data_IF_177894234107
#
_entry.id   IF_177894234107
#
_cell.length_a   1.000
_cell.length_b   1.000
_cell.length_c   1.000
_cell.angle_alpha   90.00
_cell.angle_beta   90.00
_cell.angle_gamma   90.00
#
_symmetry.space_group_name_H-M   'P 1'
#
loop_
_entity.id
_entity.type
_entity.pdbx_description
1 polymer ?
#
# COMPACT_ATOMS: atom_id res chain seq x y z
N UNK A 1 30.66 -3.30 -32.24
CA UNK A 1 30.02 -2.68 -32.09
C UNK A 1 29.68 -2.42 -30.78
N UNK A 2 29.97 -2.20 -29.74
CA UNK A 2 29.49 -2.52 -28.49
C UNK A 2 28.50 -1.19 -28.00
N UNK A 3 27.83 -0.71 -27.89
CA UNK A 3 26.92 0.70 -26.97
C UNK A 3 27.55 1.02 -25.74
N UNK A 4 28.30 1.80 -26.00
CA UNK A 4 28.67 2.05 -24.48
C UNK A 4 27.86 2.79 -23.58
N UNK A 5 26.84 2.96 -23.92
CA UNK A 5 25.38 3.75 -22.88
C UNK A 5 24.69 2.17 -22.24
N UNK A 6 24.93 1.22 -22.81
CA UNK A 6 24.43 0.10 -22.15
C UNK A 6 24.62 -0.24 -20.90
N UNK A 7 23.42 -0.68 -20.31
CA UNK A 7 23.95 -1.12 -18.69
C UNK A 7 23.44 -2.59 -18.66
N UNK A 8 24.85 -2.82 -17.94
CA UNK A 8 24.81 -4.42 -17.66
C UNK A 8 24.34 -4.80 -16.04
N UNK A 9 23.83 -5.82 -16.31
CA UNK A 9 22.86 -6.07 -15.01
C UNK A 9 23.19 -7.43 -14.86
N UNK A 10 24.23 -7.76 -13.58
CA UNK A 10 24.03 -9.19 -13.02
C UNK A 10 22.88 -9.56 -12.14
N UNK A 11 22.71 -10.46 -12.16
CA UNK A 11 21.68 -11.32 -10.84
C UNK A 11 23.31 -12.23 -10.61
N UNK A 12 23.70 -11.31 -9.30
CA UNK A 12 25.38 -12.36 -9.04
C UNK A 12 25.10 -11.88 -7.59
N UNK A 13 25.11 -13.04 -6.67
CA UNK A 13 24.45 -12.88 -5.14
C UNK A 13 25.79 -13.88 -4.64
N UNK A 14 26.82 -12.62 -4.74
CA UNK A 14 28.32 -13.37 -3.79
C UNK A 14 28.40 -12.32 -2.41
N UNK A 15 29.78 -12.92 -2.29
CA UNK A 15 30.57 -11.98 -1.17
C UNK A 15 30.70 -10.27 -1.51
N UNK A 16 30.16 -9.63 -0.58
CA UNK A 16 29.82 -8.35 -0.87
C UNK A 16 31.10 -7.29 -1.31
N UNK A 17 31.71 -7.79 -0.90
CA UNK A 17 33.86 -7.49 -1.45
C UNK A 17 33.56 -7.49 -2.98
N UNK A 18 33.54 -8.57 -3.56
CA UNK A 18 33.33 -8.80 -4.89
C UNK A 18 32.48 -8.15 -5.68
N UNK A 19 31.27 -8.25 -4.85
CA UNK A 19 30.10 -7.58 -5.67
C UNK A 19 30.18 -5.43 -5.68
N UNK A 20 30.85 -5.18 -4.71
CA UNK A 20 31.82 -4.27 -4.86
C UNK A 20 32.97 -3.62 -5.70
N UNK A 21 33.76 -4.50 -5.90
CA UNK A 21 34.55 -3.93 -7.42
C UNK A 21 33.89 -4.46 -8.12
N UNK A 22 32.53 -5.72 -8.97
CA UNK A 22 32.14 -4.92 -9.63
C UNK A 22 31.43 -3.76 -10.09
N UNK A 23 30.52 -3.58 -9.09
CA UNK A 23 29.76 -1.81 -8.81
C UNK A 23 30.67 -1.16 -9.01
N UNK A 24 31.93 -1.25 -8.36
CA UNK A 24 32.64 0.09 -8.74
C UNK A 24 33.38 -0.29 -10.29
N UNK A 25 33.68 -1.35 -11.14
CA UNK A 25 33.43 -1.57 -12.12
C UNK A 25 32.65 -0.47 -13.32
N UNK A 26 31.24 -0.36 -12.75
CA UNK A 26 29.96 0.24 -13.15
C UNK A 26 29.35 -0.89 -13.59
N UNK A 27 29.25 -2.18 -13.21
CA UNK A 27 28.20 -2.95 -13.09
C UNK A 27 27.02 -3.23 -12.45
N UNK A 28 25.64 -2.64 -12.80
CA UNK A 28 24.70 -3.18 -12.41
C UNK A 28 24.21 -4.54 -11.51
N UNK A 29 24.25 -4.64 -10.26
CA UNK A 29 24.29 -5.68 -9.36
C UNK A 29 22.84 -5.88 -8.43
N UNK A 30 21.63 -7.26 -9.08
CA UNK A 30 21.11 -7.42 -8.79
C UNK A 30 21.17 -7.91 -6.34
N UNK A 31 20.20 -6.72 -5.72
CA UNK A 31 20.22 -6.77 -4.52
C UNK A 31 18.69 -7.64 -4.08
N UNK A 32 18.72 -9.04 -3.78
CA UNK A 32 17.51 -9.63 -3.03
C UNK A 32 17.36 -9.11 -1.62
N UNK A 33 16.46 -8.61 -1.35
CA UNK A 33 15.73 -7.88 0.04
C UNK A 33 14.35 -8.57 0.81
N UNK A 34 13.79 -9.46 -0.16
CA UNK A 34 13.15 -10.27 -0.77
C UNK A 34 12.26 -10.52 1.05
N UNK A 35 13.35 -11.63 1.55
CA UNK A 35 12.86 -11.18 3.00
C UNK A 35 12.83 -10.60 3.56
N UNK A 36 13.52 -9.76 3.57
CA UNK A 36 13.44 -8.26 4.72
C UNK A 36 11.94 -7.56 4.38
N UNK A 37 11.66 -7.29 3.08
CA UNK A 37 10.68 -6.66 2.59
C UNK A 37 9.30 -7.56 3.14
N UNK A 38 9.62 -8.56 2.94
CA UNK A 38 8.50 -9.40 3.12
C UNK A 38 8.21 -9.95 4.33
N UNK A 39 9.50 -9.98 5.21
CA UNK A 39 8.49 -9.72 6.89
C UNK A 39 8.17 -8.66 7.17
N UNK A 40 9.14 -7.20 7.16
CA UNK A 40 8.02 -5.92 6.71
C UNK A 40 6.86 -5.50 6.85
N UNK A 41 6.54 -6.57 5.19
CA UNK A 41 5.07 -6.05 4.84
C UNK A 41 4.14 -6.99 5.67
N UNK A 42 4.74 -8.41 6.07
CA UNK A 42 3.74 -9.28 6.78
C UNK A 42 3.79 -8.89 8.06
N UNK A 43 4.54 -7.60 8.65
CA UNK A 43 4.27 -7.45 10.27
C UNK A 43 5.17 -7.89 11.15
N UNK A 44 6.43 -8.84 11.05
CA UNK A 44 7.32 -9.85 11.60
C UNK A 44 8.68 -8.70 11.86
N UNK A 45 8.67 -8.00 13.03
CA UNK A 45 9.74 -6.96 13.10
C UNK A 45 11.31 -7.19 14.10
N UNK A 46 10.50 -8.36 14.85
CA UNK A 46 11.83 -8.60 15.42
C UNK A 46 13.22 -9.38 15.38
N UNK A 47 14.17 -9.22 15.76
CA UNK A 47 15.64 -9.39 15.92
C UNK A 47 15.74 -8.52 14.06
N UNK A 48 15.64 -7.48 13.73
CA UNK A 48 16.06 -7.16 12.53
C UNK A 48 15.40 -7.65 11.01
N UNK A 49 14.66 -8.62 11.13
CA UNK A 49 14.03 -9.64 10.20
C UNK A 49 13.42 -8.08 9.10
N UNK A 50 12.99 -7.37 9.77
CA UNK A 50 12.37 -6.94 8.47
C UNK A 50 13.63 -5.19 8.46
N UNK A 51 14.25 -5.31 8.20
CA UNK A 51 15.72 -4.29 8.46
C UNK A 51 15.68 -4.81 6.81
N UNK A 52 15.44 -4.08 6.07
CA UNK A 52 15.93 -3.87 4.62
C UNK A 52 16.74 -2.71 4.18
N UNK A 53 17.72 -2.26 5.40
CA UNK A 53 18.69 -0.91 5.16
C UNK A 53 19.70 -1.44 3.86
N UNK A 54 19.54 -2.97 4.09
CA UNK A 54 20.90 -3.55 3.01
C UNK A 54 20.55 -3.38 1.72
N UNK A 55 19.04 -2.69 1.08
CA UNK A 55 19.23 -2.29 -0.08
C UNK A 55 20.22 -1.05 -0.75
N UNK A 56 20.49 0.18 0.81
CA UNK A 56 21.47 0.96 0.10
C UNK A 56 23.01 0.58 0.27
N UNK A 57 23.09 1.26 -1.40
CA UNK A 57 24.68 1.26 -1.24
C UNK A 57 25.37 1.47 -0.30
N UNK A 58 24.88 2.50 0.40
CA UNK A 58 25.72 3.32 1.29
C UNK A 58 26.27 2.17 2.58
N UNK A 59 24.79 1.42 2.74
CA UNK A 59 24.98 0.23 3.76
C UNK A 59 26.08 -0.70 3.03
N UNK A 60 26.52 -0.78 2.44
CA UNK A 60 27.17 -1.99 1.75
C UNK A 60 28.38 -1.44 1.90
N UNK A 61 28.76 -0.12 1.60
CA UNK A 61 29.92 0.30 1.63
C UNK A 61 30.34 0.50 0.45
N UNK A 62 29.30 0.92 -0.39
CA UNK A 62 30.14 0.84 -1.79
C UNK A 62 30.08 2.21 -2.53
N UNK A 63 30.71 2.51 -3.40
CA UNK A 63 31.25 3.97 -4.06
C UNK A 63 29.85 4.33 -4.75
N UNK A 64 29.10 3.91 -5.53
CA UNK A 64 27.97 4.35 -6.50
C UNK A 64 26.77 2.91 -6.39
N UNK A 65 25.53 3.68 -6.75
CA UNK A 65 24.82 3.09 -6.37
C UNK A 65 24.22 2.28 -7.91
N UNK A 66 25.13 1.41 -7.48
CA UNK A 66 24.81 0.19 -8.80
C UNK A 66 23.90 -0.83 -7.56
N UNK A 67 23.73 -0.69 -6.99
CA UNK A 67 22.61 -1.97 -6.27
C UNK A 67 21.00 -2.30 -6.81
N UNK A 68 20.47 -2.96 -7.40
CA UNK A 68 18.78 -3.38 -8.18
C UNK A 68 18.70 -3.64 -7.12
N UNK A 69 17.82 -3.00 -6.13
CA UNK A 69 16.88 -3.69 -5.08
C UNK A 69 15.41 -4.15 -5.56
N UNK A 70 15.14 -5.26 -4.70
CA UNK A 70 14.00 -5.68 -5.22
C UNK A 70 13.13 -6.26 -4.06
N UNK A 71 11.63 -6.59 -4.05
CA UNK A 71 10.94 -7.32 -3.18
C UNK A 71 10.82 -8.34 -3.73
N UNK A 72 10.88 -8.42 -5.17
CA UNK A 72 10.06 -10.05 -6.09
C UNK A 72 10.70 -10.24 -6.91
N UNK A 73 11.36 -11.64 -7.20
CA UNK A 73 12.07 -11.60 -8.67
C UNK A 73 11.08 -13.27 -8.67
N UNK A 74 11.72 -13.89 -9.87
CA UNK A 74 10.95 -15.22 -10.22
C UNK A 74 11.59 -16.23 -9.46
N UNK A 75 12.46 -15.77 -8.69
CA UNK A 75 12.73 -16.86 -7.69
C UNK A 75 12.09 -16.83 -6.08
N UNK A 76 11.52 -15.79 -5.88
CA UNK A 76 10.70 -15.67 -4.49
C UNK A 76 9.56 -15.69 -4.17
N UNK A 77 8.88 -16.00 -3.57
CA UNK A 77 7.40 -15.95 -2.90
C UNK A 77 6.63 -14.38 -3.62
N UNK A 78 5.81 -14.26 -3.62
CA UNK A 78 5.11 -13.02 -3.72
C UNK A 78 4.72 -12.34 -2.34
N UNK A 79 4.89 -10.59 -2.21
CA UNK A 79 4.82 -10.46 -1.18
C UNK A 79 3.12 -10.53 -0.71
N UNK A 80 2.30 -10.37 -1.44
CA UNK A 80 0.71 -9.85 -1.83
C UNK A 80 0.28 -12.00 -1.11
N UNK A 81 0.73 -12.71 -1.56
CA UNK A 81 0.76 -13.94 -1.23
C UNK A 81 1.33 -14.27 0.29
N UNK A 82 2.48 -14.21 0.42
CA UNK A 82 3.06 -13.72 1.90
C UNK A 82 2.03 -13.10 2.96
N UNK A 83 1.38 -11.85 2.45
CA UNK A 83 0.96 -10.93 3.86
C UNK A 83 -0.60 -11.77 3.66
N UNK A 84 -0.79 -12.50 2.57
CA UNK A 84 -2.46 -13.41 2.70
C UNK A 84 -2.20 -14.26 4.14
N UNK A 85 -1.01 -15.12 3.63
CA UNK A 85 -0.57 -16.44 4.13
C UNK A 85 -0.46 -16.51 5.25
N UNK A 86 0.69 -15.40 5.74
CA UNK A 86 1.40 -15.46 6.88
C UNK A 86 1.43 -13.81 7.45
N UNK A 87 0.79 -12.93 7.31
CA UNK A 87 0.89 -12.28 7.72
C UNK A 87 0.12 -11.78 9.39
N UNK A 88 1.30 -11.11 9.91
CA UNK A 88 0.28 -10.98 11.46
C UNK A 88 -1.02 -10.37 11.70
N UNK A 89 -1.29 -9.90 13.10
CA UNK A 89 -2.90 -9.43 13.26
C UNK A 89 -2.96 -9.54 14.64
N UNK A 90 -3.63 -8.61 15.09
CA UNK A 90 -4.54 -8.36 16.26
C UNK A 90 -5.83 -8.54 16.12
N UNK A 91 -6.59 -7.79 17.55
CA UNK A 91 -7.91 -7.73 17.67
C UNK A 91 -8.59 -6.78 16.04
N UNK A 92 -8.08 -5.71 16.43
CA UNK A 92 -8.16 -4.82 15.20
C UNK A 92 -7.82 -4.40 14.00
N UNK A 93 -6.53 -5.38 13.58
CA UNK A 93 -5.93 -4.77 12.33
C UNK A 93 -5.47 -6.71 11.95
N UNK A 94 -5.98 -6.94 11.13
CA UNK A 94 -5.21 -8.19 10.24
C UNK A 94 -4.81 -8.16 8.88
N UNK A 95 -3.24 -8.62 8.93
CA UNK A 95 -2.52 -8.35 7.45
C UNK A 95 -3.23 -9.54 6.44
N UNK A 96 -3.84 -10.63 6.99
CA UNK A 96 -4.71 -11.59 6.01
C UNK A 96 -5.97 -11.08 5.44
N UNK A 97 -6.54 -9.66 6.01
CA UNK A 97 -7.66 -9.30 5.23
C UNK A 97 -6.77 -9.09 3.40
N UNK A 98 -7.43 -8.97 2.88
CA UNK A 98 -6.68 -8.85 1.43
C UNK A 98 -6.67 -6.80 1.12
N UNK A 99 -7.53 -6.40 1.88
CA UNK A 99 -7.78 -4.65 1.30
C UNK A 99 -6.67 -4.64 2.42
N UNK A 100 -6.33 -4.80 4.03
CA UNK A 100 -5.29 -4.54 4.74
C UNK A 100 -3.64 -5.20 3.83
N UNK A 101 -3.85 -6.40 3.33
CA UNK A 101 -2.69 -6.92 2.61
C UNK A 101 -2.29 -5.92 1.69
N UNK A 102 -2.77 -5.12 0.77
CA UNK A 102 -2.59 -4.40 -0.19
C UNK A 102 -2.16 -3.00 0.29
N UNK A 103 -2.70 -2.22 1.41
CA UNK A 103 -2.18 -1.43 2.17
C UNK A 103 -1.10 -1.25 2.81
N UNK A 104 -0.44 -2.98 3.00
CA UNK A 104 1.01 -3.57 3.50
C UNK A 104 1.60 -2.93 2.36
N UNK A 105 1.38 -3.42 0.98
CA UNK A 105 2.02 -3.12 0.01
C UNK A 105 2.75 -1.48 -0.34
N UNK A 106 1.61 -1.01 0.01
CA UNK A 106 1.79 0.73 -0.23
C UNK A 106 2.73 1.00 0.53
N UNK A 107 2.63 0.52 1.99
CA UNK A 107 3.75 0.72 3.10
C UNK A 107 5.08 0.75 2.52
N UNK A 108 5.28 -0.79 2.26
CA UNK A 108 6.38 -0.77 1.60
C UNK A 108 7.60 -0.45 0.74
N UNK A 109 6.34 -0.20 -0.39
CA UNK A 109 6.64 0.69 -1.71
C UNK A 109 7.47 1.63 -1.43
N UNK A 110 6.15 2.43 -0.53
CA UNK A 110 6.67 4.00 0.13
C UNK A 110 8.14 4.06 0.36
N UNK A 111 8.73 3.40 0.86
CA UNK A 111 9.88 2.90 1.81
C UNK A 111 11.22 2.37 0.51
N UNK A 112 9.89 1.62 -0.53
CA UNK A 112 11.04 1.04 -1.96
C UNK A 112 11.98 1.56 -2.46
N UNK A 113 10.98 2.52 -3.02
CA UNK A 113 10.94 4.12 -3.85
C UNK A 113 11.57 4.82 -3.58
N UNK A 114 11.66 5.18 -2.38
CA UNK A 114 12.44 6.38 -1.72
C UNK A 114 13.39 6.31 -0.83
N UNK A 115 14.52 5.30 -1.26
CA UNK A 115 15.75 4.55 -1.18
C UNK A 115 16.45 5.27 -2.12
N UNK A 116 17.53 5.77 -2.41
CA UNK A 116 18.48 6.47 -3.71
C UNK A 116 18.93 4.90 -4.38
N UNK A 117 19.13 4.92 -5.43
CA UNK A 117 19.62 4.07 -6.59
C UNK A 117 18.22 2.89 -7.19
N UNK A 118 18.99 2.70 -8.56
CA UNK A 118 17.62 1.64 -9.34
C UNK A 118 17.03 0.63 -8.68
N UNK A 119 15.69 0.37 -9.01
CA UNK A 119 14.52 -0.67 -8.46
C UNK A 119 14.24 -1.63 -9.28
N UNK A 120 13.70 -2.34 -9.56
CA UNK A 120 13.21 -3.58 -10.12
C UNK A 120 12.05 -3.67 -9.45
N UNK A 121 10.75 -3.59 -10.27
CA UNK A 121 9.86 -4.10 -9.78
C UNK A 121 9.42 -5.76 -11.10
N UNK A 122 9.23 -7.10 -10.55
CA UNK A 122 8.53 -8.09 -10.69
C UNK A 122 6.98 -8.10 -11.11
N UNK A 123 6.55 -8.35 -12.24
CA UNK A 123 5.50 -8.67 -13.32
C UNK A 123 3.97 -9.02 -11.84
N UNK A 124 3.60 -7.73 -12.45
CA UNK A 124 2.17 -7.79 -11.58
C UNK A 124 2.10 -7.57 -10.19
N UNK A 125 3.64 -7.09 -9.39
CA UNK A 125 3.95 -6.61 -8.28
C UNK A 125 3.28 -5.52 -7.85
N UNK A 126 2.90 -4.70 -8.59
CA UNK A 126 2.75 -3.22 -8.84
C UNK A 126 0.63 -3.25 -8.76
N UNK A 127 0.30 -4.54 -8.54
CA UNK A 127 -0.86 -4.71 -8.77
C UNK A 127 -1.06 -5.87 -7.42
N UNK A 128 -0.33 -6.49 -6.86
CA UNK A 128 -0.43 -7.12 -5.68
C UNK A 128 -0.62 -8.23 -6.30
N UNK A 129 0.56 -9.35 -7.31
CA UNK A 129 -0.06 -10.63 -7.47
C UNK A 129 0.16 -11.36 -6.25
N UNK A 130 -0.83 -12.31 -6.21
CA UNK A 130 -1.29 -13.00 -5.26
C UNK A 130 -0.81 -14.52 -5.36
N UNK A 131 -0.71 -15.05 -6.44
CA UNK A 131 -0.56 -16.44 -7.22
C UNK A 131 1.49 -17.09 -6.01
N UNK A 132 1.49 -17.93 -5.59
CA UNK A 132 2.62 -18.30 -4.77
C UNK A 132 3.00 -18.86 -6.20
N UNK A 133 4.79 -18.66 -5.78
CA UNK A 133 5.86 -18.88 -6.53
C UNK A 133 5.67 -20.72 -7.08
N UNK A 134 4.92 -21.60 -6.01
CA UNK A 134 4.56 -22.82 -6.07
C UNK A 134 3.66 -23.14 -7.16
N UNK A 135 2.51 -22.37 -7.23
CA UNK A 135 1.53 -22.15 -8.63
C UNK A 135 1.57 -23.10 -9.51
N UNK A 136 0.83 -24.21 -10.14
CA UNK A 136 1.75 -25.05 -11.33
C UNK A 136 3.05 -25.47 -11.36
N UNK A 137 3.52 -25.77 -10.08
CA UNK A 137 4.90 -25.77 -9.70
C UNK A 137 5.73 -24.98 -9.58
N UNK A 138 7.47 -24.83 -9.34
CA UNK A 138 8.00 -23.77 -9.07
C UNK A 138 8.47 -23.28 -10.38
N UNK A 139 8.93 -24.08 -11.11
CA UNK A 139 8.87 -23.67 -12.80
C UNK A 139 8.12 -23.08 -14.10
N UNK A 140 6.86 -23.89 -13.73
CA UNK A 140 5.65 -23.73 -14.16
C UNK A 140 5.05 -22.14 -14.53
N UNK A 141 4.31 -21.92 -15.64
CA UNK A 141 3.96 -20.47 -15.88
C UNK A 141 2.81 -20.10 -14.63
N UNK A 142 2.75 -19.13 -14.66
CA UNK A 142 2.11 -18.27 -13.69
C UNK A 142 1.12 -17.98 -14.00
N UNK A 143 -0.66 -17.81 -13.80
CA UNK A 143 -1.09 -16.97 -14.75
C UNK A 143 -1.22 -15.20 -14.97
N UNK A 144 -1.49 -14.68 -16.28
CA UNK A 144 -1.24 -13.69 -16.44
C UNK A 144 -2.52 -12.90 -15.98
N UNK A 145 -2.68 -11.65 -15.34
CA UNK A 145 -3.87 -11.43 -14.22
C UNK A 145 -3.64 -9.55 -14.51
N UNK A 146 -3.91 -9.22 -16.25
CA UNK A 146 -4.29 -7.93 -16.04
C UNK A 146 -5.64 -7.79 -15.92
N UNK A 147 -6.56 -8.85 -15.47
CA UNK A 147 -8.30 -8.32 -14.81
C UNK A 147 -7.84 -7.42 -13.74
N UNK A 148 -6.29 -7.89 -12.95
CA UNK A 148 -6.08 -6.89 -11.49
C UNK A 148 -6.49 -5.73 -11.69
N UNK A 149 -6.55 -5.37 -13.23
CA UNK A 149 -6.44 -3.58 -13.55
C UNK A 149 -8.06 -3.28 -13.02
N UNK A 150 -8.68 -4.07 -13.65
CA UNK A 150 -10.08 -3.83 -13.20
C UNK A 150 -10.61 -3.85 -11.69
N UNK A 151 -10.09 -4.54 -10.74
CA UNK A 151 -10.06 -4.05 -9.37
C UNK A 151 -9.52 -2.82 -8.75
N UNK A 152 -10.89 -2.06 -8.23
CA UNK A 152 -10.15 -0.70 -8.36
C UNK A 152 -8.92 -0.57 -6.85
N UNK A 153 -8.89 -1.51 -6.48
CA UNK A 153 -7.81 -1.61 -5.16
C UNK A 153 -6.47 -1.76 -5.37
N UNK A 154 -6.49 -2.76 -6.23
CA UNK A 154 -5.28 -3.01 -7.67
C UNK A 154 -4.72 -2.33 -8.54
N UNK A 155 -5.80 -1.30 -8.41
CA UNK A 155 -5.75 -0.35 -9.79
C UNK A 155 -5.18 0.77 -8.82
N UNK A 156 -5.64 1.22 -7.66
CA UNK A 156 -5.32 2.11 -7.10
C UNK A 156 -3.75 1.95 -6.26
N UNK A 157 -3.54 0.53 -6.13
CA UNK A 157 -2.26 -0.04 -5.50
C UNK A 157 -0.73 0.60 -6.69
N UNK A 158 -1.41 -0.21 -8.26
CA UNK A 158 -0.33 0.24 -9.55
C UNK A 158 -0.30 2.24 -9.34
N UNK A 159 -1.43 2.99 -9.17
CA UNK A 159 -1.62 4.40 -9.52
C UNK A 159 -0.82 4.75 -8.49
N UNK A 160 -0.28 4.32 -7.13
CA UNK A 160 0.24 4.81 -5.93
C UNK A 160 2.14 3.91 -6.58
N UNK A 161 1.90 3.53 -7.07
CA UNK A 161 3.31 2.95 -7.52
C UNK A 161 3.97 3.77 -8.98
N UNK A 162 2.67 4.07 -9.66
CA UNK A 162 3.26 5.27 -10.55
C UNK A 162 3.50 6.32 -10.06
N UNK A 163 2.58 6.50 -9.48
CA UNK A 163 3.37 8.08 -8.28
C UNK A 163 4.48 8.61 -7.79
N UNK A 164 5.40 6.72 -7.00
CA UNK A 164 6.25 7.09 -6.50
C UNK A 164 7.53 6.84 -7.27
N UNK A 165 7.10 6.33 -8.40
CA UNK A 165 8.40 6.14 -9.67
C UNK A 165 8.28 8.02 -10.24
N UNK A 166 7.10 8.18 -10.27
CA UNK A 166 7.18 9.70 -10.82
C UNK A 166 8.11 10.92 -9.81
N UNK A 167 7.96 10.82 -8.50
CA UNK A 167 8.50 11.27 -7.47
C UNK A 167 9.87 10.79 -7.67
N UNK A 168 10.51 9.88 -8.04
CA UNK A 168 11.83 9.38 -7.78
C UNK A 168 12.44 10.08 -9.18
N UNK A 169 11.76 10.22 -10.33
CA UNK A 169 12.17 10.60 -11.87
C UNK A 169 11.82 11.80 -12.05
N UNK A 170 11.20 12.59 -11.14
CA UNK A 170 11.15 14.17 -11.39
C UNK A 170 11.44 15.08 -10.72
N UNK A 171 12.67 14.66 -9.30
CA UNK A 171 12.73 15.09 -8.13
C UNK A 171 14.30 15.03 -7.60
N UNK A 172 15.38 15.52 -8.07
CA UNK A 172 16.32 15.16 -7.66
C UNK A 172 16.99 14.58 -6.48
N UNK A 173 16.13 15.75 -5.47
CA UNK A 173 16.49 14.41 -3.69
C UNK A 173 15.97 13.05 -4.06
N UNK A 174 15.85 12.55 -4.38
CA UNK A 174 14.89 10.81 -4.17
C UNK A 174 16.83 10.43 -5.13
N UNK A 175 17.51 11.03 -5.37
CA UNK A 175 18.80 10.56 -5.68
C UNK A 175 20.02 11.33 -5.25
N UNK A 176 19.73 11.64 -3.96
CA UNK A 176 20.69 12.68 -3.27
C UNK A 176 21.59 11.22 -2.23
N UNK A 177 23.05 11.65 -2.31
CA UNK A 177 24.00 10.79 -1.53
C UNK A 177 23.56 11.36 -0.18
N UNK A 178 23.08 12.27 0.35
CA UNK A 178 22.72 12.86 1.95
C UNK A 178 21.30 11.97 2.59
N UNK A 179 21.23 10.92 2.56
CA UNK A 179 20.54 9.89 3.22
C UNK A 179 20.61 9.75 4.59
N UNK A 180 19.94 9.28 5.46
CA UNK A 180 20.29 8.45 6.75
C UNK A 180 18.67 7.48 6.28
N UNK A 181 19.26 6.01 7.13
CA UNK A 181 18.17 5.08 7.09
C UNK A 181 18.53 4.86 8.55
N UNK A 182 17.01 4.48 9.21
CA UNK A 182 16.59 4.06 10.34
C UNK A 182 15.89 3.26 10.26
N UNK A 183 15.75 1.79 10.28
CA UNK A 183 14.80 0.63 9.65
C UNK A 183 14.65 -0.59 10.26
N UNK A 184 15.78 -0.60 11.37
CA UNK A 184 15.73 -1.34 12.42
C UNK A 184 14.20 -1.63 13.13
N UNK A 185 13.27 -2.44 13.62
CA UNK A 185 11.91 -2.65 14.32
C UNK A 185 10.97 -2.25 13.38
N UNK A 186 10.09 -1.62 14.33
CA UNK A 186 8.57 -1.73 13.92
C UNK A 186 8.50 -0.40 12.99
N UNK A 187 8.98 0.71 13.94
CA UNK A 187 8.63 1.78 13.66
C UNK A 187 9.96 2.67 12.66
N UNK A 188 9.52 2.91 11.20
CA UNK A 188 10.86 3.13 10.43
C UNK A 188 10.60 4.18 10.11
N UNK A 189 11.95 4.88 9.06
CA UNK A 189 12.54 6.42 8.92
C UNK A 189 13.50 6.04 8.23
N UNK A 190 13.53 7.26 6.75
CA UNK A 190 13.92 7.37 5.92
C UNK A 190 14.38 9.21 5.65
N UNK A 191 15.16 9.90 6.17
CA UNK A 191 15.77 10.81 6.01
C UNK A 191 16.69 11.32 4.89
N UNK A 192 15.86 11.92 3.85
CA UNK A 192 16.69 12.33 2.82
C UNK A 192 16.85 14.31 2.64
N UNK A 193 18.33 14.71 2.49
CA UNK A 193 18.11 16.21 2.61
C UNK A 193 18.91 16.35 1.20
N UNK A 194 18.25 17.20 0.58
CA UNK A 194 18.65 17.53 -0.86
C UNK A 194 18.99 18.92 -1.35
N UNK A 195 19.61 19.77 -1.86
CA UNK A 195 19.61 21.65 -1.78
C UNK A 195 17.92 21.99 -2.31
N UNK A 196 17.78 20.75 -3.44
CA UNK A 196 16.28 21.34 -3.63
C UNK A 196 14.86 21.06 -3.25
N UNK A 197 15.30 19.92 -2.19
CA UNK A 197 14.25 20.19 -0.92
C UNK A 197 14.44 18.72 0.13
N UNK A 198 14.11 18.98 1.15
CA UNK A 198 14.23 17.58 2.43
C UNK A 198 13.06 16.85 2.06
N UNK A 199 13.45 15.64 2.60
CA UNK A 199 11.96 14.62 2.57
C UNK A 199 11.94 13.24 3.87
N UNK A 200 11.31 13.44 4.52
CA UNK A 200 11.01 12.76 5.63
C UNK A 200 10.10 11.51 5.20
N UNK A 201 10.54 10.37 5.44
CA UNK A 201 9.16 9.30 4.90
C UNK A 201 9.36 8.41 6.54
N UNK A 202 8.02 8.37 6.94
CA UNK A 202 8.24 7.59 8.44
C UNK A 202 6.66 6.47 8.17
N UNK A 203 6.92 5.24 8.80
CA UNK A 203 6.13 4.53 8.77
C UNK A 203 5.91 3.47 9.75
N UNK A 204 4.85 3.09 10.23
CA UNK A 204 4.39 2.11 11.06
C UNK A 204 4.21 0.52 10.89
N UNK A 205 5.35 -0.09 10.82
CA UNK A 205 4.92 -1.60 9.91
C UNK A 205 4.78 -2.45 11.20
N UNK A 206 4.28 -2.07 12.60
CA UNK A 206 3.37 -2.73 13.34
C UNK A 206 2.11 -3.12 13.27
N UNK A 207 1.64 -3.75 13.92
CA UNK A 207 -0.21 -3.92 13.51
C UNK A 207 -0.44 -3.21 14.75
N UNK A 208 -0.32 -2.62 15.67
CA UNK A 208 -0.20 -1.62 17.04
C UNK A 208 0.14 -0.39 16.43
N UNK A 209 -0.64 0.31 16.47
CA UNK A 209 -0.40 2.36 16.88
C UNK A 209 0.62 2.53 18.01
N UNK A 210 1.60 2.77 17.04
CA UNK A 210 2.93 3.91 18.42
C UNK A 210 3.36 4.84 17.59
N UNK A 211 3.97 5.42 18.03
CA UNK A 211 4.60 6.83 17.62
C UNK A 211 6.23 6.90 17.20
N UNK A 212 6.39 7.84 16.28
CA UNK A 212 7.63 8.07 16.02
C UNK A 212 8.18 9.72 16.01
N UNK A 213 9.20 9.85 15.86
CA UNK A 213 9.99 11.48 15.74
C UNK A 213 10.73 11.41 13.97
N UNK A 214 9.84 12.23 13.55
CA UNK A 214 10.61 11.93 11.87
C UNK A 214 11.66 12.69 11.65
N UNK A 215 12.20 13.11 12.63
CA UNK A 215 13.34 14.39 12.59
C UNK A 215 13.61 15.15 11.62
N UNK A 216 12.34 16.34 11.61
CA UNK A 216 12.49 17.14 10.33
C UNK A 216 13.52 17.93 10.96
N UNK A 217 14.16 18.51 9.68
CA UNK A 217 15.43 18.99 9.33
C UNK A 217 15.61 20.79 10.05
N UNK A 218 13.94 21.54 9.57
CA UNK A 218 13.81 22.84 10.27
C UNK A 218 12.47 22.63 10.73
N UNK A 219 12.22 23.65 11.90
CA UNK A 219 10.83 24.01 12.21
C UNK A 219 10.11 24.99 10.59
N UNK A 220 8.85 24.97 10.41
CA UNK A 220 7.88 25.74 9.62
C UNK A 220 7.09 24.36 9.11
N UNK A 221 6.59 24.76 7.81
CA UNK A 221 5.24 24.11 7.23
C UNK A 221 6.47 22.73 6.38
N UNK A 222 5.87 21.66 6.88
CA UNK A 222 6.57 20.53 5.65
C UNK A 222 5.04 20.04 5.64
N UNK A 223 4.46 19.37 3.69
CA UNK A 223 3.42 18.74 3.09
C UNK A 223 3.96 17.33 3.11
N UNK A 224 2.54 16.79 3.42
CA UNK A 224 2.43 15.30 3.11
C UNK A 224 1.83 15.19 1.77
N UNK A 225 2.83 14.33 0.92
CA UNK A 225 2.82 14.19 -0.63
C UNK A 225 1.53 13.65 -0.63
N UNK A 226 1.06 12.38 -0.39
CA UNK A 226 -0.26 11.87 -1.12
C UNK A 226 -1.63 12.40 -0.31
N UNK A 227 -1.75 13.28 0.62
CA UNK A 227 -3.12 14.09 1.02
C UNK A 227 -2.75 15.58 0.56
N UNK A 228 -1.60 16.11 0.15
CA UNK A 228 -1.46 17.48 -0.03
C UNK A 228 -1.64 18.00 1.37
N UNK A 229 -2.21 17.85 2.70
CA UNK A 229 -1.91 18.27 3.81
C UNK A 229 -0.69 18.86 3.82
N UNK A 230 -0.77 19.75 5.48
CA UNK A 230 0.47 20.23 5.86
C UNK A 230 0.36 20.47 7.34
N UNK A 231 1.68 20.19 7.81
CA UNK A 231 2.09 20.47 9.30
C UNK A 231 2.82 21.44 9.59
N UNK A 232 2.87 22.57 10.45
CA UNK A 232 3.26 23.26 11.11
C UNK A 232 4.38 22.85 12.53
N UNK A 233 5.77 22.58 11.94
CA UNK A 233 6.79 22.28 12.94
C UNK A 233 7.21 23.13 13.99
N UNK A 234 7.04 22.76 14.65
CA UNK A 234 7.37 23.96 15.94
C UNK A 234 8.65 23.57 16.60
N UNK A 235 8.45 22.50 17.23
CA UNK A 235 9.50 21.23 18.17
C UNK A 235 10.15 20.05 17.18
N UNK A 236 11.02 20.38 17.20
CA UNK A 236 12.11 19.01 16.41
C UNK A 236 11.19 17.39 16.96
N UNK A 237 11.43 17.60 17.95
CA UNK A 237 11.19 16.45 18.69
C UNK A 237 10.24 15.82 18.66
N UNK A 238 9.04 16.68 18.43
CA UNK A 238 7.52 16.18 18.38
C UNK A 238 7.49 14.80 17.77
N UNK A 239 7.06 13.49 18.35
CA UNK A 239 6.59 12.85 18.22
C UNK A 239 4.91 12.58 16.88
N UNK A 240 5.40 11.90 16.10
CA UNK A 240 3.85 11.68 15.22
C UNK A 240 3.24 9.98 15.82
N UNK A 241 2.69 10.23 16.07
CA UNK A 241 1.44 9.00 16.20
C UNK A 241 1.10 8.33 14.68
N UNK A 242 1.10 6.94 14.44
CA UNK A 242 0.92 6.71 13.30
C UNK A 242 0.21 5.06 13.49
N UNK A 243 -1.23 5.18 13.03
CA UNK A 243 -1.77 3.52 13.32
C UNK A 243 -1.02 2.71 12.48
N UNK A 244 -1.54 1.21 12.97
CA UNK A 244 -0.96 0.30 12.00
C UNK A 244 -0.75 0.37 10.39
N UNK A 245 0.07 -0.01 9.91
CA UNK A 245 0.32 -0.17 8.78
C UNK A 245 0.38 1.63 7.94
N UNK A 246 -0.02 2.77 8.80
CA UNK A 246 0.13 4.00 8.12
C UNK A 246 1.55 4.21 8.10
N UNK A 247 1.52 5.39 7.17
CA UNK A 247 3.62 6.10 6.49
C UNK A 247 2.69 7.41 6.29
N UNK A 248 3.96 8.35 6.33
CA UNK A 248 3.68 9.54 5.52
C UNK A 248 5.32 9.69 4.80
N UNK A 249 4.42 10.73 3.28
CA UNK A 249 6.14 11.49 3.14
C UNK A 249 5.53 12.93 3.05
N UNK A 250 6.45 13.48 3.81
CA UNK A 250 7.01 14.96 4.14
C UNK A 250 7.83 15.85 3.38
N UNK A 251 8.05 16.46 2.63
CA UNK A 251 8.59 17.40 1.93
C UNK A 251 8.10 18.19 2.15
N UNK A 252 9.94 19.47 2.54
CA UNK A 252 9.88 20.63 2.55
C UNK A 252 9.23 22.14 2.23
N UNK A 253 9.30 21.55 0.53
CA UNK A 253 8.49 22.21 -0.56
C UNK A 253 7.23 21.86 -0.80
N UNK A 254 6.03 22.73 -0.76
CA UNK A 254 4.79 21.83 -1.80
C UNK A 254 5.32 21.32 -2.94
N UNK A 255 4.53 19.96 -3.07
CA UNK A 255 4.03 19.51 -4.34
C UNK A 255 3.15 19.68 -4.64
N UNK A 256 2.82 19.18 -6.35
CA UNK A 256 1.73 18.96 -6.49
C UNK A 256 1.23 17.42 -5.74
N UNK A 257 -0.37 17.61 -5.17
CA UNK A 257 -0.81 15.91 -4.78
C UNK A 257 -0.49 14.90 -5.88
N UNK A 258 0.04 13.71 -6.03
CA UNK A 258 -0.31 13.13 -7.06
C UNK A 258 -1.93 12.48 -7.15
N UNK A 259 -2.27 12.36 -8.51
CA UNK A 259 -3.37 11.91 -9.19
C UNK A 259 -3.61 10.57 -9.16
N UNK A 260 -3.44 9.92 -7.94
CA UNK A 260 -3.51 8.57 -7.55
C UNK A 260 -5.42 8.68 -7.06
N UNK A 261 -5.91 8.03 -8.03
CA UNK A 261 -7.36 7.74 -7.92
C UNK A 261 -7.82 7.60 -6.86
N UNK A 262 -8.21 7.80 -6.08
CA UNK A 262 -8.53 7.37 -4.32
C UNK A 262 -8.79 6.07 -4.14
N UNK A 263 -8.87 4.94 -5.08
CA UNK A 263 -9.65 3.71 -5.19
C UNK A 263 -10.97 4.29 -5.05
N UNK A 264 -10.97 5.85 -5.21
CA UNK A 264 -12.33 6.47 -5.59
C UNK A 264 -12.19 7.73 -6.25
N UNK A 265 -12.50 8.46 -7.61
CA UNK A 265 -12.18 8.96 -8.39
C UNK A 265 -13.27 10.03 -6.78
N UNK A 266 -12.21 11.31 -6.78
CA UNK A 266 -12.53 12.62 -6.04
C UNK A 266 -14.07 13.20 -7.06
N UNK A 267 -14.79 12.43 -7.60
CA UNK A 267 -15.84 12.93 -8.13
C UNK A 267 -16.63 13.83 -7.27
N UNK A 268 -16.31 14.82 -7.76
CA UNK A 268 -17.53 16.19 -6.81
C UNK A 268 -18.72 15.52 -7.27
N UNK A 269 -20.17 15.22 -6.17
CA UNK A 269 -20.95 15.04 -6.53
C UNK A 269 -21.57 15.70 -8.34
N UNK A 270 -20.89 15.14 -9.62
CA UNK A 270 -21.69 15.31 -10.43
C UNK A 270 -22.70 14.07 -10.56
N UNK A 271 -24.09 14.53 -10.73
CA UNK A 271 -25.09 13.69 -11.33
C UNK A 271 -24.91 12.58 -11.61
N UNK A 272 -23.74 12.35 -12.10
CA UNK A 272 -23.64 11.22 -13.22
C UNK A 272 -22.31 9.85 -12.89
N UNK A 273 -22.22 9.83 -11.26
CA UNK A 273 -20.89 9.16 -11.35
C UNK A 273 -21.46 7.47 -9.83
N UNK A 274 -21.55 7.06 -10.49
CA UNK A 274 -22.61 5.61 -10.05
C UNK A 274 -21.92 5.24 -8.99
N UNK A 275 -20.70 4.88 -8.21
CA UNK A 275 -20.23 4.34 -7.50
C UNK A 275 -19.32 4.29 -5.89
N UNK A 276 -20.52 5.24 -4.99
CA UNK A 276 -20.27 5.27 -4.05
C UNK A 276 -19.59 3.83 -2.72
N UNK A 277 -20.37 2.63 -2.77
CA UNK A 277 -20.06 1.73 -2.39
C UNK A 277 -19.88 0.73 -3.31
N UNK A 278 -19.36 -0.78 -2.55
CA UNK A 278 -18.74 -1.72 -2.68
C UNK A 278 -19.11 -2.87 -2.12
N UNK A 279 -19.91 -4.48 -2.25
CA UNK A 279 -19.56 -5.20 -1.22
C UNK A 279 -19.39 -6.40 -1.83
N UNK A 280 -18.33 -7.48 -1.09
CA UNK A 280 -17.59 -8.69 -1.26
C UNK A 280 -17.04 -9.19 -0.27
N UNK A 281 -16.91 -10.88 -0.12
CA UNK A 281 -16.99 -11.44 -1.51
C UNK A 281 -18.63 -11.18 -1.90
N UNK A 282 -18.49 -11.42 -2.88
CA UNK A 282 -20.36 -11.42 -3.80
C UNK A 282 -20.07 -12.68 -5.16
N UNK A 283 -20.51 -13.41 -4.88
CA UNK A 283 -21.60 -14.29 -4.38
C UNK A 283 -20.41 -14.42 -2.55
N UNK A 284 -21.45 -14.96 -1.51
CA UNK A 284 -20.90 -15.19 -0.20
C UNK A 284 -21.63 -16.23 0.34
N UNK A 285 -21.05 -17.34 1.09
CA UNK A 285 -21.81 -18.41 2.05
C UNK A 285 -22.22 -17.90 3.78
N UNK A 286 -20.82 -16.90 3.94
CA UNK A 286 -20.90 -15.96 4.83
C UNK A 286 -21.26 -14.56 4.96
N UNK A 287 -20.08 -13.57 5.90
CA UNK A 287 -20.37 -12.46 5.68
C UNK A 287 -19.90 -11.45 4.29
N UNK A 288 -20.49 -10.90 4.18
CA UNK A 288 -20.70 -9.24 3.25
C UNK A 288 -19.77 -8.50 3.93
N UNK A 289 -18.37 -8.16 3.43
CA UNK A 289 -18.42 -6.26 3.73
C UNK A 289 -18.97 -5.33 2.76
N UNK A 290 -19.68 -4.48 2.92
CA UNK A 290 -20.15 -3.26 2.84
C UNK A 290 -19.30 -2.16 2.77
N UNK A 291 -18.50 -1.77 1.59
CA UNK A 291 -17.51 -0.39 1.56
C UNK A 291 -18.41 0.18 0.98
N UNK A 292 -18.25 1.87 2.30
CA UNK A 292 -18.96 3.04 1.57
C UNK A 292 -17.51 4.06 1.77
N UNK A 293 -17.65 4.84 1.10
CA UNK A 293 -16.64 6.16 1.32
C UNK A 293 -17.33 7.14 1.12
N UNK A 294 -17.62 8.24 1.62
CA UNK A 294 -17.59 9.60 1.93
C UNK A 294 -16.93 10.45 1.67
N UNK A 295 -16.99 11.60 0.62
CA UNK A 295 -16.31 12.79 0.38
C UNK A 295 -16.68 14.12 1.73
N UNK A 296 -17.14 13.51 2.50
CA UNK A 296 -17.77 14.88 3.29
C UNK A 296 -18.42 13.96 4.65
N UNK A 297 -19.24 15.10 5.51
CA UNK A 297 -20.10 14.14 6.59
C UNK A 297 -21.43 14.58 5.65
N UNK A 298 -22.03 13.32 6.03
CA UNK A 298 -23.12 12.91 5.24
C UNK A 298 -24.38 12.29 5.98
N UNK A 299 -25.02 12.59 6.24
CA UNK A 299 -26.55 11.10 6.93
C UNK A 299 -26.84 9.92 5.74
N UNK A 300 -26.01 9.07 6.43
CA UNK A 300 -25.90 7.48 5.60
C UNK A 300 -26.86 6.84 6.35
N UNK A 301 -27.74 6.29 5.17
CA UNK A 301 -28.47 5.34 5.87
C UNK A 301 -28.38 3.81 4.52
N UNK A 302 -27.89 3.00 5.33
CA UNK A 302 -28.01 1.56 4.03
C UNK A 302 -28.61 0.37 5.12
N UNK A 303 -29.50 -0.80 3.92
CA UNK A 303 -30.50 -1.08 4.04
C UNK A 303 -30.14 -2.21 3.32
N UNK A 304 -30.60 -3.35 3.47
CA UNK A 304 -30.35 -5.35 2.54
C UNK A 304 -32.22 -4.89 2.59
N UNK A 305 -32.69 -5.68 1.29
CA UNK A 305 -33.79 -6.06 0.52
C UNK A 305 -33.76 -7.09 -0.02
N UNK A 306 -34.99 -8.11 -0.09
CA UNK A 306 -35.44 -9.25 -0.82
C UNK A 306 -35.57 -9.07 -2.07
N UNK A 307 -36.07 -9.54 -3.11
CA UNK A 307 -36.03 -9.45 -4.71
C UNK A 307 -37.46 -9.23 -4.39
N UNK A 308 -38.66 -8.99 -3.63
CA UNK A 308 -39.70 -8.66 -3.01
C UNK A 308 -39.92 -6.95 -3.05
N UNK A 309 -38.52 -6.59 -2.71
CA UNK A 309 -38.44 -5.20 -2.07
C UNK A 309 -39.29 -5.07 -0.45
N UNK A 310 -39.16 -5.92 0.12
CA UNK A 310 -39.17 -5.91 1.73
C UNK A 310 -37.93 -5.79 2.27
N UNK A 311 -37.47 -5.38 2.92
CA UNK A 311 -36.93 -4.52 3.77
C UNK A 311 -36.23 -5.66 4.93
N UNK A 312 -34.86 -6.44 5.07
CA UNK A 312 -34.57 -7.58 5.61
C UNK A 312 -33.80 -7.01 6.57
N UNK A 313 -32.59 -5.86 6.62
CA UNK A 313 -31.47 -5.67 7.41
C UNK A 313 -31.43 -4.07 7.24
N UNK A 314 -31.98 -3.38 8.53
CA UNK A 314 -31.22 -2.06 8.44
C UNK A 314 -29.57 -2.17 9.11
N UNK A 315 -28.81 -1.70 8.21
CA UNK A 315 -27.12 -1.67 8.26
C UNK A 315 -26.91 -0.58 9.73
N UNK A 316 -27.13 0.71 8.77
CA UNK A 316 -26.73 1.89 9.64
C UNK A 316 -27.65 2.85 9.02
N UNK A 317 -28.10 3.98 9.74
CA UNK A 317 -29.05 5.03 9.33
C UNK A 317 -28.34 6.27 10.90
N UNK A 318 -27.08 6.86 10.18
CA UNK A 318 -27.13 8.11 10.89
C UNK A 318 -26.18 8.65 10.25
N UNK A 319 -25.67 10.01 10.52
CA UNK A 319 -24.14 10.95 9.76
C UNK A 319 -23.07 10.31 10.29
N UNK A 320 -22.71 9.84 8.86
CA UNK A 320 -20.84 9.47 8.90
C UNK A 320 -20.00 10.78 8.70
N UNK A 321 -18.89 10.73 9.13
CA UNK A 321 -17.60 11.57 8.87
C UNK A 321 -17.55 10.94 7.13
N UNK A 322 -16.66 12.26 6.74
CA UNK A 322 -16.00 11.96 5.22
C UNK A 322 -14.62 10.74 5.69
N UNK A 323 -14.54 10.15 4.76
CA UNK A 323 -13.52 8.89 4.58
C UNK A 323 -14.16 7.46 4.66
N UNK A 324 -13.41 6.29 4.56
CA UNK A 324 -13.89 4.78 4.50
C UNK A 324 -14.97 4.34 5.59
N UNK A 325 -15.90 3.41 5.28
CA UNK A 325 -16.69 3.00 6.15
C UNK A 325 -16.83 1.38 5.63
N UNK A 326 -16.73 0.46 6.55
CA UNK A 326 -16.97 -1.06 6.45
C UNK A 326 -17.63 -1.18 7.32
N UNK A 327 -19.14 -1.42 6.63
CA UNK A 327 -20.28 -2.51 7.27
C UNK A 327 -20.22 -4.17 7.11
N UNK A 328 -20.41 -4.79 8.18
CA UNK A 328 -20.45 -6.01 7.67
C UNK A 328 -22.41 -6.91 7.26
N UNK A 329 -22.97 -7.39 6.69
CA UNK A 329 -23.97 -8.39 7.00
C UNK A 329 -23.86 -9.62 6.43
N UNK A 330 -24.61 -10.39 7.35
CA UNK A 330 -24.35 -11.62 7.94
C UNK A 330 -24.97 -13.02 7.60
N UNK A 331 -26.26 -12.59 6.48
CA UNK A 331 -27.21 -13.27 5.88
C UNK A 331 -28.02 -13.29 6.84
N UNK A 332 -28.59 -12.44 7.88
CA UNK A 332 -29.15 -12.11 8.74
C UNK A 332 -30.01 -10.92 9.09
N UNK A 333 -31.50 -11.48 9.23
CA UNK A 333 -32.72 -9.97 9.18
C UNK A 333 -32.36 -9.35 10.27
N UNK A 334 -33.39 -8.18 10.77
CA UNK A 334 -33.11 -7.41 11.95
C UNK A 334 -33.66 -8.71 13.10
N UNK A 335 -34.41 -8.97 13.06
CA UNK A 335 -34.61 -9.94 14.24
C UNK A 335 -33.52 -11.02 14.72
N UNK A 336 -32.29 -10.59 14.30
CA UNK A 336 -31.20 -11.90 13.77
C UNK A 336 -31.44 -13.13 13.40
N UNK A 337 -33.00 -13.30 12.45
CA UNK A 337 -32.61 -15.31 11.75
C UNK A 337 -32.28 -15.40 10.52
N UNK A 338 -31.61 -16.20 10.09
CA UNK A 338 -31.23 -16.47 9.02
C UNK A 338 -31.82 -16.06 8.30
N UNK A 339 -31.62 -15.12 7.23
CA UNK A 339 -32.18 -15.73 5.77
C UNK A 339 -31.94 -16.93 4.55
N UNK A 340 -33.22 -17.07 3.61
CA UNK A 340 -32.78 -17.85 2.73
C UNK A 340 -31.55 -17.44 1.67
N UNK A 341 -30.87 -18.89 0.79
CA UNK A 341 -29.84 -18.57 -0.26
C UNK A 341 -31.03 -17.55 -1.38
N UNK A 342 -30.12 -16.39 -2.14
CA UNK A 342 -30.89 -15.92 -3.28
C UNK A 342 -30.30 -14.80 -3.17
N UNK A 343 -30.83 -14.17 -4.05
CA UNK A 343 -30.60 -12.69 -4.23
C UNK A 343 -31.28 -11.78 -3.35
N UNK A 344 -30.41 -10.82 -2.60
CA UNK A 344 -30.81 -9.51 -2.23
C UNK A 344 -30.27 -8.14 -3.03
N UNK A 345 -30.60 -7.32 -2.73
CA UNK A 345 -30.28 -5.65 -3.08
C UNK A 345 -29.65 -4.84 -1.28
N UNK A 346 -28.76 -4.37 -1.36
CA UNK A 346 -28.44 -3.56 -0.70
C UNK A 346 -28.79 -1.94 -1.11
N UNK A 347 -29.55 -0.88 -0.94
CA UNK A 347 -30.00 0.52 -1.07
C UNK A 347 -29.18 1.28 0.06
N UNK A 348 -28.14 2.08 -0.84
CA UNK A 348 -27.38 2.75 0.20
C UNK A 348 -27.56 4.75 -0.51
N UNK A 349 -28.35 5.65 0.85
CA UNK A 349 -28.78 6.88 0.63
C UNK A 349 -27.53 7.49 1.24
N UNK A 350 -27.18 8.56 0.73
CA UNK A 350 -26.08 9.70 1.16
C UNK A 350 -26.69 11.14 0.61
N UNK A 351 -27.43 11.60 1.58
CA UNK A 351 -28.41 13.06 1.50
C UNK A 351 -29.27 12.73 -0.08
N UNK A 352 -28.89 13.14 -0.80
CA UNK A 352 -29.83 13.16 -2.14
C UNK A 352 -29.78 11.34 -3.16
N UNK A 353 -28.19 11.24 -2.76
CA UNK A 353 -27.91 10.35 -3.36
C UNK A 353 -28.17 8.75 -3.28
N UNK A 354 -28.65 7.74 -4.31
CA UNK A 354 -29.63 6.85 -4.16
C UNK A 354 -28.32 5.67 -4.80
N UNK A 355 -28.17 4.50 -4.21
CA UNK A 355 -27.18 3.86 -4.94
C UNK A 355 -27.65 2.51 -4.55
N UNK A 356 -28.22 1.15 -5.41
CA UNK A 356 -28.55 -0.08 -5.66
C UNK A 356 -27.19 -1.20 -5.87
N UNK A 357 -27.00 -2.16 -5.37
CA UNK A 357 -26.49 -2.91 -5.51
C UNK A 357 -26.95 -4.37 -5.08
N UNK A 358 -26.50 -5.52 -6.13
CA UNK A 358 -27.30 -6.85 -5.81
C UNK A 358 -25.89 -7.56 -5.06
N UNK A 359 -26.54 -8.40 -4.15
CA UNK A 359 -25.66 -9.61 -3.00
C UNK A 359 -26.47 -10.98 -3.72
N UNK A 360 -25.42 -11.94 -3.57
CA UNK A 360 -26.08 -12.96 -3.99
C UNK A 360 -24.99 -13.59 -2.21
N UNK A 361 -26.13 -14.22 -1.81
CA UNK A 361 -26.41 -15.08 -0.67
C UNK A 361 -26.10 -16.59 -1.25
N UNK A 362 -24.94 -17.40 -0.55
CA UNK A 362 -25.06 -19.05 -1.45
C UNK A 362 -24.65 -19.99 0.09
N UNK A 363 -25.23 -20.07 0.62
CA UNK A 363 -24.66 -21.34 2.13
C UNK A 363 -24.70 -22.50 1.53
#
# INVERSE_FOLDING_TARGET
>A
NVNPDAYVIFEHLAENSEEKELADYGILLWGNLHYNYGEASMGWNENGKSDFSWISYQERNWNEPHVIGYMESHDEERVMFKNLSWGNSNANYNIKDSTTAIDRIRLVAAFFFTIPGPKMIWQFGEMGYDYSINFNGRLGPKPVRWDYYDDWRRKYLYDFFSSLIDLKKNYDAFESNDYTLSLNGAMKRININHVSMSVRIIGNFDVIEDEINPNFLHSGKWYEYFTGDSITVSNLNEPIILQAGEYRIYTDIKLDKPDIGTGIENNRFEENNPDLSYVYPNPSNEDFNIIINLPELAKTCLKIYNLLGEEIKTIINTSLSSGIHNFKWNGKNNNGSEVSNGIYFYILRIGKHEEVKKIILSK
#
